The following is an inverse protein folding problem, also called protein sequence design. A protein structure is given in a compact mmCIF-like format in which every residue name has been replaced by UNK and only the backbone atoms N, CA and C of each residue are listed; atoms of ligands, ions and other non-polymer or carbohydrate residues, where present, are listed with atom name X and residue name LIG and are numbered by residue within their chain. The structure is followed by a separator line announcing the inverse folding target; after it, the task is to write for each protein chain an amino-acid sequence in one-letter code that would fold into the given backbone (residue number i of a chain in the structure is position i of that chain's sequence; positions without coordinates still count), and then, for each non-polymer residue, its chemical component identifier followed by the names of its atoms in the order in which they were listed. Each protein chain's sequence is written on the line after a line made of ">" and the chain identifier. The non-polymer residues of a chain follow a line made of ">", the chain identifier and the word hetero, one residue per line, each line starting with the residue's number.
data_IF_368141189631
#
_entry.id   IF_368141189631
#
_cell.length_a   1.000
_cell.length_b   1.000
_cell.length_c   1.000
_cell.angle_alpha   90.00
_cell.angle_beta   90.00
_cell.angle_gamma   90.00
#
_symmetry.space_group_name_H-M   'P 1'
#
loop_
_entity.id
_entity.type
_entity.pdbx_description
1 polymer ?
#
# COMPACT_ATOMS: atom_id res chain seq x y z
N UNK A 1 18.57 -18.89 -8.19
CA UNK A 1 17.79 -18.05 -7.43
C UNK A 1 16.45 -18.49 -7.30
N UNK A 2 16.45 -18.89 -6.06
CA UNK A 2 15.22 -19.49 -5.33
C UNK A 2 13.70 -18.29 -5.52
N UNK A 3 12.41 -18.78 -6.44
CA UNK A 3 11.25 -17.64 -5.92
C UNK A 3 11.07 -17.43 -4.69
N UNK A 4 10.37 -15.61 -4.72
CA UNK A 4 9.70 -15.93 -2.76
C UNK A 4 8.69 -16.40 -2.81
N UNK A 5 8.98 -16.53 -1.34
CA UNK A 5 7.77 -17.08 -1.24
C UNK A 5 6.37 -16.19 -1.14
N UNK A 6 5.59 -16.69 -2.20
CA UNK A 6 4.67 -15.76 -2.19
C UNK A 6 3.39 -16.49 -1.49
N UNK A 7 3.38 -17.42 -0.36
CA UNK A 7 1.65 -17.87 0.08
C UNK A 7 1.52 -16.87 0.96
N UNK A 8 0.04 -17.26 1.21
CA UNK A 8 -0.61 -15.88 1.87
C UNK A 8 -0.12 -16.74 3.88
N UNK A 9 0.00 -17.35 3.66
CA UNK A 9 0.32 -18.51 5.21
C UNK A 9 1.83 -17.72 5.50
N UNK A 10 2.55 -17.07 4.91
CA UNK A 10 3.87 -16.53 4.88
C UNK A 10 3.81 -15.19 5.63
N UNK A 11 2.96 -14.59 4.50
CA UNK A 11 2.36 -12.81 5.21
C UNK A 11 1.76 -13.59 6.64
N UNK A 12 1.01 -14.01 7.04
CA UNK A 12 0.31 -14.48 8.48
C UNK A 12 1.39 -14.86 9.44
N UNK A 13 2.98 -15.49 8.70
CA UNK A 13 3.39 -16.16 9.95
C UNK A 13 4.56 -15.11 10.33
N UNK A 14 5.11 -14.18 9.64
CA UNK A 14 5.73 -13.03 9.72
C UNK A 14 4.93 -11.88 10.60
N UNK A 15 3.82 -11.94 10.00
CA UNK A 15 2.59 -10.99 11.22
C UNK A 15 2.85 -11.42 12.34
N UNK A 16 2.45 -12.84 12.79
CA UNK A 16 2.29 -13.70 14.04
C UNK A 16 4.06 -13.58 15.21
N UNK A 17 4.62 -13.27 14.30
CA UNK A 17 6.27 -13.06 14.85
C UNK A 17 6.73 -11.60 15.16
N UNK A 18 5.94 -11.00 15.02
CA UNK A 18 6.30 -9.31 15.40
C UNK A 18 5.27 -8.81 16.36
N UNK A 19 6.26 -7.48 16.79
CA UNK A 19 5.44 -6.80 17.98
C UNK A 19 4.27 -6.36 16.67
N UNK A 20 3.23 -6.42 17.31
CA UNK A 20 2.34 -5.48 17.57
C UNK A 20 1.23 -4.55 18.02
N UNK A 21 0.39 -3.33 17.69
CA UNK A 21 -0.35 -2.61 18.17
C UNK A 21 -1.27 -3.16 17.77
N UNK A 22 -2.60 -2.92 19.25
CA UNK A 22 -3.64 -3.06 18.77
C UNK A 22 -4.50 -2.28 17.41
N UNK A 23 -4.96 -2.86 16.57
CA UNK A 23 -5.82 -2.36 14.95
C UNK A 23 -6.94 -1.35 15.41
N UNK A 24 -7.46 -1.68 16.69
CA UNK A 24 -8.47 -0.75 17.21
C UNK A 24 -7.26 1.04 17.52
N UNK A 25 -6.45 0.62 17.95
CA UNK A 25 -5.66 2.16 18.43
C UNK A 25 -5.54 2.43 17.55
N UNK A 26 -4.23 1.63 16.31
CA UNK A 26 -4.33 2.49 15.07
C UNK A 26 -5.61 2.94 14.15
N UNK A 27 -6.89 2.55 14.24
CA UNK A 27 -8.24 3.15 13.37
C UNK A 27 -8.68 3.98 13.61
N UNK A 28 -8.38 4.06 15.67
CA UNK A 28 -9.28 5.67 16.19
C UNK A 28 -7.84 6.57 16.51
N UNK A 29 -6.52 6.36 16.39
CA UNK A 29 -5.56 7.11 15.72
C UNK A 29 -5.65 7.90 14.31
N UNK A 30 -5.75 6.99 13.65
CA UNK A 30 -6.01 7.21 12.25
C UNK A 30 -6.94 8.39 11.20
N UNK A 31 -8.25 7.93 12.16
CA UNK A 31 -9.44 8.73 12.22
C UNK A 31 -9.30 9.85 13.28
N UNK A 32 -8.74 10.36 13.93
CA UNK A 32 -8.21 11.44 14.54
C UNK A 32 -7.71 12.35 13.41
N UNK A 33 -6.45 11.55 13.15
CA UNK A 33 -5.62 12.39 11.98
C UNK A 33 -6.51 12.77 11.02
N UNK A 34 -7.87 12.08 10.20
CA UNK A 34 -8.10 12.07 9.16
C UNK A 34 -9.15 13.43 10.18
N UNK A 35 -9.56 13.25 11.05
CA UNK A 35 -10.50 14.53 11.54
C UNK A 35 -10.04 15.58 11.56
N UNK A 36 -8.60 15.65 12.21
CA UNK A 36 -7.65 16.97 12.09
C UNK A 36 -7.55 17.66 11.22
N UNK A 37 -7.22 16.79 9.87
CA UNK A 37 -6.92 17.22 8.32
C UNK A 37 -8.47 17.69 7.85
N UNK A 38 -9.46 17.12 8.43
CA UNK A 38 -10.94 17.64 7.49
C UNK A 38 -10.73 19.03 8.04
N UNK A 39 -10.48 19.41 9.81
CA UNK A 39 -10.50 20.44 10.15
C UNK A 39 -9.98 21.53 9.65
N UNK A 40 -8.30 21.35 9.72
CA UNK A 40 -7.72 22.56 9.73
C UNK A 40 -7.32 22.68 7.78
N UNK A 41 -7.92 21.81 6.69
CA UNK A 41 -8.21 22.09 5.25
C UNK A 41 -9.67 22.35 4.95
N UNK A 42 -9.97 23.02 4.36
CA UNK A 42 -11.38 23.69 3.77
C UNK A 42 -11.33 22.77 2.37
N UNK A 43 -10.35 22.23 1.88
CA UNK A 43 -10.93 21.49 0.63
C UNK A 43 -10.92 20.22 0.91
N UNK A 44 -11.41 18.98 0.49
CA UNK A 44 -11.43 17.85 0.42
C UNK A 44 -10.44 17.52 -0.27
N UNK A 45 -10.20 17.21 -1.84
CA UNK A 45 -8.65 16.93 -2.31
C UNK A 45 -7.42 17.68 -1.83
N UNK A 46 -7.20 18.63 -0.88
CA UNK A 46 -6.13 18.80 -0.23
C UNK A 46 -6.08 17.86 1.11
N UNK A 47 -6.86 17.55 1.58
CA UNK A 47 -7.21 16.47 2.80
C UNK A 47 -6.37 14.94 1.70
N UNK A 48 -6.69 14.24 0.65
CA UNK A 48 -6.71 13.06 -0.01
C UNK A 48 -5.35 13.60 -0.78
N UNK A 49 -4.69 14.89 -0.73
CA UNK A 49 -3.21 14.92 -1.05
C UNK A 49 -1.93 14.86 -0.15
N UNK A 50 -2.55 14.93 1.00
CA UNK A 50 -1.74 14.76 2.71
C UNK A 50 -2.01 13.85 2.88
N UNK A 51 -3.31 12.91 2.77
CA UNK A 51 -2.93 11.79 3.36
C UNK A 51 -2.07 10.73 2.68
N UNK A 52 -2.08 10.99 1.07
CA UNK A 52 -1.30 10.50 0.12
C UNK A 52 0.36 10.46 0.32
N UNK A 53 0.48 11.82 1.05
CA UNK A 53 1.80 12.35 0.97
C UNK A 53 2.62 11.69 2.15
N UNK A 54 1.70 11.59 2.95
CA UNK A 54 1.68 11.10 4.88
C UNK A 54 2.22 9.49 3.97
N UNK A 55 1.28 9.19 3.52
CA UNK A 55 1.80 7.12 3.42
C UNK A 55 2.38 7.39 2.55
N UNK A 56 3.32 7.89 1.29
CA UNK A 56 4.58 7.97 0.91
C UNK A 56 5.53 8.05 1.73
N UNK A 57 5.39 8.95 2.90
CA UNK A 57 6.62 8.98 3.68
C UNK A 57 6.99 7.71 4.67
N UNK A 58 5.40 7.06 4.83
CA UNK A 58 5.51 5.98 5.79
C UNK A 58 6.08 4.55 4.83
N UNK A 59 5.64 3.93 3.80
CA UNK A 59 6.76 3.76 2.62
C UNK A 59 7.20 3.28 2.42
N UNK A 60 8.37 4.77 2.12
CA UNK A 60 9.78 4.74 2.03
C UNK A 60 10.50 4.31 3.49
N UNK A 61 9.74 4.29 4.26
CA UNK A 61 11.14 3.57 5.74
C UNK A 61 10.01 2.26 5.96
N UNK A 62 9.03 1.67 5.76
CA UNK A 62 8.37 0.73 5.78
C UNK A 62 9.71 -0.40 5.10
N UNK A 63 9.97 -0.44 4.06
CA UNK A 63 10.29 -1.32 2.85
C UNK A 63 11.88 -1.83 3.18
N UNK A 64 12.20 -0.72 4.08
CA UNK A 64 13.84 -1.46 4.70
C UNK A 64 13.04 -2.66 5.76
N UNK A 65 12.80 -2.22 6.64
CA UNK A 65 12.09 -3.51 7.34
C UNK A 65 11.34 -4.42 6.61
N UNK A 66 10.58 -4.46 5.91
CA UNK A 66 10.17 -5.16 4.76
C UNK A 66 11.00 -6.17 4.41
N UNK A 67 12.34 -5.99 3.80
CA UNK A 67 13.06 -6.56 3.29
C UNK A 67 14.20 -7.30 4.13
N UNK A 68 14.38 -6.66 5.42
CA UNK A 68 15.15 -7.40 6.47
C UNK A 68 13.97 -8.34 7.31
N UNK A 69 12.90 -8.00 7.28
CA UNK A 69 12.62 -9.36 8.20
C UNK A 69 11.48 -10.27 7.30
N UNK A 70 11.04 -10.67 5.89
CA UNK A 70 10.44 -10.82 4.68
C UNK A 70 11.44 -12.17 3.98
N UNK A 71 12.60 -11.99 4.08
CA UNK A 71 13.76 -12.91 3.84
C UNK A 71 13.10 -12.70 2.10
N UNK A 72 12.52 -11.76 1.70
CA UNK A 72 11.84 -11.85 0.44
C UNK A 72 13.11 -10.62 -0.21
N UNK A 73 14.24 -11.44 -1.29
CA UNK A 73 15.18 -10.65 -2.29
C UNK A 73 14.35 -9.91 -3.19
N UNK A 74 14.90 -8.64 -3.48
CA UNK A 74 14.15 -7.66 -4.07
C UNK A 74 13.62 -8.48 -5.60
N UNK A 75 12.31 -7.93 -5.68
CA UNK A 75 11.60 -8.44 -6.87
C UNK A 75 11.69 -7.60 -7.87
N UNK A 76 12.37 -8.52 -8.73
CA UNK A 76 12.96 -7.99 -10.71
C UNK A 76 11.73 -7.67 -11.45
N UNK A 77 10.81 -8.30 -11.34
CA UNK A 77 8.95 -7.93 -12.23
C UNK A 77 8.51 -7.12 -11.19
N UNK A 78 7.61 -6.20 -11.78
CA UNK A 78 6.51 -5.86 -11.15
C UNK A 78 5.14 -6.47 -10.74
N UNK A 79 5.17 -7.44 -11.18
CA UNK A 79 4.22 -8.65 -11.16
C UNK A 79 3.58 -9.19 -10.09
N UNK A 80 5.74 -9.44 -9.52
CA UNK A 80 5.70 -10.58 -8.55
C UNK A 80 5.75 -9.09 -7.48
N UNK A 81 6.45 -8.08 -7.75
CA UNK A 81 6.32 -7.39 -6.47
C UNK A 81 4.85 -6.75 -6.00
N UNK A 82 4.26 -6.63 -6.79
CA UNK A 82 2.60 -6.13 -6.40
C UNK A 82 1.80 -7.45 -5.75
N UNK A 83 2.31 -8.22 -5.87
CA UNK A 83 1.82 -9.81 -5.46
C UNK A 83 2.20 -9.84 -4.07
N UNK A 84 3.82 -9.89 -3.67
CA UNK A 84 4.56 -9.72 -2.39
C UNK A 84 3.68 -8.35 -1.80
N UNK A 85 3.67 -7.04 -2.39
CA UNK A 85 3.05 -5.98 -1.28
C UNK A 85 1.21 -6.12 -0.81
N UNK A 86 0.69 -7.04 -2.03
CA UNK A 86 -0.48 -7.07 -0.98
C UNK A 86 -0.51 -8.44 -0.53
N UNK A 87 -0.08 -9.59 -0.83
CA UNK A 87 -0.07 -11.10 0.75
C UNK A 87 0.88 -10.69 1.77
N UNK A 88 1.91 -10.13 1.48
CA UNK A 88 3.01 -9.95 2.68
C UNK A 88 3.15 -8.41 3.50
N UNK A 89 3.53 -7.87 2.13
CA UNK A 89 3.74 -6.50 2.63
C UNK A 89 2.57 -5.76 3.44
N UNK A 90 1.14 -5.70 3.05
CA UNK A 90 0.03 -4.70 3.64
C UNK A 90 0.10 -5.61 4.73
N UNK A 91 -0.10 -7.07 4.70
CA UNK A 91 -0.41 -7.92 6.18
C UNK A 91 0.51 -8.01 7.44
N UNK A 92 1.75 -7.46 7.02
CA UNK A 92 2.83 -7.82 7.75
C UNK A 92 2.54 -5.98 8.26
N UNK A 93 2.58 -5.00 7.67
CA UNK A 93 2.44 -3.96 8.68
C UNK A 93 1.16 -3.21 9.07
N UNK A 94 0.17 -3.58 8.24
CA UNK A 94 -0.91 -3.10 8.61
C UNK A 94 -2.59 -4.24 8.75
N UNK A 95 -2.04 -5.58 8.74
CA UNK A 95 -3.18 -6.01 9.48
C UNK A 95 -3.83 -6.77 8.17
N UNK A 96 -3.47 -5.98 7.18
CA UNK A 96 -4.36 -6.32 5.63
C UNK A 96 -4.11 -7.13 4.86
N UNK A 97 -5.12 -7.65 4.24
CA UNK A 97 -5.06 -8.68 2.97
C UNK A 97 -5.59 -8.04 1.67
N UNK A 98 -4.57 -7.87 0.57
CA UNK A 98 -5.36 -7.87 -0.96
C UNK A 98 -4.90 -8.73 -1.89
N UNK A 99 -5.75 -8.73 -2.61
CA UNK A 99 -5.50 -9.75 -3.81
C UNK A 99 -5.37 -8.83 -5.37
N UNK A 100 -4.58 -9.13 -5.86
CA UNK A 100 -4.31 -8.51 -7.17
C UNK A 100 -5.09 -9.26 -8.24
N UNK A 101 -5.78 -8.44 -9.32
CA UNK A 101 -6.50 -9.02 -10.35
C UNK A 101 -6.37 -7.99 -11.38
N UNK A 102 -7.12 -8.53 -12.63
CA UNK A 102 -7.44 -7.20 -13.59
C UNK A 102 -5.79 -6.54 -14.22
N UNK A 103 -5.30 -7.59 -14.59
CA UNK A 103 -4.01 -7.19 -15.43
C UNK A 103 -4.08 -6.66 -16.71
N UNK A 104 -3.32 -5.85 -17.10
CA UNK A 104 -3.45 -5.19 -18.17
C UNK A 104 -2.45 -5.98 -19.46
N UNK A 105 -2.61 -6.30 -20.64
CA UNK A 105 -2.21 -7.42 -21.64
C UNK A 105 -0.79 -6.97 -21.31
N UNK A 106 0.12 -5.79 -21.26
CA UNK A 106 1.55 -5.23 -21.23
C UNK A 106 1.76 -5.80 -19.36
N UNK A 107 1.64 -5.89 -18.61
CA UNK A 107 1.49 -6.70 -17.09
C UNK A 107 2.14 -4.95 -16.01
N UNK A 108 1.84 -3.93 -16.98
CA UNK A 108 2.16 -2.45 -16.11
C UNK A 108 0.94 -1.85 -15.69
N UNK A 109 0.01 -2.57 -15.58
CA UNK A 109 -1.19 -1.69 -14.55
C UNK A 109 -1.81 -3.29 -13.99
N UNK A 110 -2.37 -3.01 -12.91
CA UNK A 110 -3.25 -4.55 -11.84
C UNK A 110 -4.14 -3.40 -11.17
N UNK A 111 -4.90 -4.43 -10.50
CA UNK A 111 -5.87 -3.81 -9.55
C UNK A 111 -5.62 -4.65 -8.32
N UNK A 112 -4.94 -4.13 -7.22
CA UNK A 112 -5.23 -4.82 -5.51
C UNK A 112 -6.68 -4.37 -5.03
N UNK A 113 -6.79 -5.36 -4.69
CA UNK A 113 -8.64 -5.33 -3.49
C UNK A 113 -8.12 -6.05 -2.89
N UNK A 114 -8.88 -5.28 -1.47
CA UNK A 114 -8.41 -4.78 -0.22
C UNK A 114 -9.67 -5.98 0.39
N UNK A 115 -9.19 -6.77 0.89
CA UNK A 115 -9.74 -7.94 1.30
C UNK A 115 -10.75 -7.82 2.97
N UNK A 116 -9.51 -7.53 4.04
CA UNK A 116 -10.08 -7.47 4.89
C UNK A 116 -9.29 -5.82 5.07
N UNK A 117 -10.09 -4.85 5.66
CA UNK A 117 -10.21 -3.45 6.15
C UNK A 117 -10.46 -2.55 7.52
N UNK A 118 -9.16 -2.88 8.14
CA UNK A 118 -9.75 -2.50 9.61
C UNK A 118 -9.77 -0.92 9.97
N UNK A 119 -8.91 -0.15 8.89
CA UNK A 119 -9.24 1.06 9.32
C UNK A 119 -10.96 1.88 8.92
N UNK A 120 -11.66 0.76 8.13
CA UNK A 120 -13.01 1.63 8.08
C UNK A 120 -14.27 0.97 9.24
N UNK A 121 -14.08 0.44 9.85
CA UNK A 121 -14.74 -0.93 10.81
C UNK A 121 -16.01 -0.32 11.60
N UNK A 122 -15.60 1.22 11.87
CA UNK A 122 -16.34 2.29 12.63
C UNK A 122 -16.06 3.80 11.79
N UNK A 123 -16.36 3.47 10.57
CA UNK A 123 -16.04 4.60 10.17
C UNK A 123 -17.38 4.68 9.31
N UNK A 124 -17.99 6.09 9.10
CA UNK A 124 -18.81 6.49 8.42
C UNK A 124 -18.52 7.95 8.01
N UNK A 125 -18.68 8.42 6.77
CA UNK A 125 -18.48 9.42 5.84
C UNK A 125 -19.56 10.27 5.86
N UNK A 126 -19.80 11.85 6.21
CA UNK A 126 -21.01 12.50 6.37
C UNK A 126 -20.86 13.23 4.52
N UNK A 127 -22.17 13.44 4.37
CA UNK A 127 -22.55 14.21 2.98
C UNK A 127 -21.67 15.10 2.16
N UNK A 128 -20.63 15.50 3.63
CA UNK A 128 -20.03 17.02 3.07
C UNK A 128 -18.74 16.30 2.86
N UNK A 129 -18.31 15.21 3.17
CA UNK A 129 -17.08 14.44 2.75
C UNK A 129 -16.95 13.72 1.69
N UNK A 130 -18.25 13.45 0.62
CA UNK A 130 -17.85 12.63 -0.19
C UNK A 130 -17.30 12.83 -1.49
N UNK A 131 -16.11 13.69 -1.10
CA UNK A 131 -15.02 13.89 -1.95
C UNK A 131 -13.48 12.81 -1.36
N UNK A 132 -13.99 12.44 -0.02
CA UNK A 132 -12.92 12.18 0.38
C UNK A 132 -12.37 10.57 -0.02
N UNK A 133 -10.99 10.07 -0.20
CA UNK A 133 -10.68 8.56 0.06
C UNK A 133 -10.17 8.67 1.61
N UNK A 134 -10.97 8.43 2.21
CA UNK A 134 -10.98 7.92 4.00
C UNK A 134 -8.71 6.89 4.11
N UNK A 135 -9.41 5.98 3.19
CA UNK A 135 -7.60 5.25 2.83
C UNK A 135 -7.10 5.79 2.26
N UNK A 136 -6.54 6.99 1.89
CA UNK A 136 -5.72 7.58 0.43
C UNK A 136 -4.51 7.19 1.18
N UNK A 137 -3.87 6.81 2.43
CA UNK A 137 -3.18 7.08 2.84
C UNK A 137 -2.32 6.02 2.40
N UNK A 138 -3.03 4.50 2.03
CA UNK A 138 -2.79 3.62 1.76
C UNK A 138 -2.06 3.03 0.22
N UNK A 139 -2.57 4.26 -0.45
CA UNK A 139 -2.38 4.39 -2.39
C UNK A 139 -0.88 5.16 -2.33
N UNK A 140 -0.04 5.98 -0.79
CA UNK A 140 0.96 6.46 -0.81
C UNK A 140 1.66 5.66 0.10
N UNK A 141 1.15 4.64 0.75
CA UNK A 141 2.30 3.66 0.99
C UNK A 141 2.85 2.61 0.08
N UNK A 142 1.81 2.60 -0.93
CA UNK A 142 1.89 1.17 -1.77
C UNK A 142 3.30 1.78 -2.65
N UNK A 143 2.62 3.45 -3.25
CA UNK A 143 3.26 3.88 -4.13
C UNK A 143 4.95 4.06 -3.66
N UNK A 144 5.06 4.44 -2.32
CA UNK A 144 6.24 5.13 -1.71
C UNK A 144 7.09 3.43 -1.35
N UNK A 145 6.66 2.89 -1.17
CA UNK A 145 7.37 1.18 -0.84
C UNK A 145 7.83 0.68 -2.43
N UNK A 146 6.88 0.76 -2.89
CA UNK A 146 7.46 0.21 -4.70
C UNK A 146 8.49 1.44 -5.32
N UNK A 147 8.43 2.63 -4.98
CA UNK A 147 9.85 3.52 -5.58
C UNK A 147 10.69 3.19 -5.29
N UNK A 148 11.22 2.74 -3.90
CA UNK A 148 12.22 2.04 -3.13
C UNK A 148 12.99 0.93 -3.68
N UNK A 149 12.15 0.15 -4.48
CA UNK A 149 12.75 -0.88 -4.96
C UNK A 149 12.72 -0.41 -6.39
N UNK A 150 12.82 0.44 -7.02
CA UNK A 150 13.37 1.04 -8.21
C UNK A 150 12.02 1.21 -8.87
N UNK A 151 10.69 0.95 -8.56
CA UNK A 151 9.73 0.95 -9.57
C UNK A 151 8.92 2.09 -9.33
N UNK A 152 8.50 3.30 -10.58
CA UNK A 152 8.34 4.37 -9.99
C UNK A 152 6.61 3.77 -10.90
N UNK A 153 5.71 4.43 -9.66
CA UNK A 153 3.94 3.88 -9.85
C UNK A 153 2.90 5.38 -9.41
N UNK A 154 1.92 5.11 -10.12
CA UNK A 154 1.11 6.03 -9.98
C UNK A 154 -0.27 5.00 -9.30
N UNK A 155 -0.62 4.91 -7.91
CA UNK A 155 -1.99 4.44 -7.57
C UNK A 155 -3.28 5.53 -7.08
N UNK A 156 -4.10 5.27 -7.81
CA UNK A 156 -5.29 5.68 -7.25
C UNK A 156 -6.61 4.82 -6.95
N UNK A 157 -7.80 5.07 -6.31
CA UNK A 157 -8.75 4.66 -6.03
C UNK A 157 -9.89 4.53 -7.27
N UNK A 158 -9.82 3.17 -7.57
CA UNK A 158 -11.14 2.66 -7.89
C UNK A 158 -12.34 2.56 -7.53
N UNK A 159 -12.11 2.06 -6.71
CA UNK A 159 -13.53 1.54 -5.77
C UNK A 159 -13.31 2.03 -4.24
N UNK A 160 -14.06 2.73 -3.74
CA UNK A 160 -14.30 2.89 -1.97
C UNK A 160 -15.62 2.55 -1.95
N UNK A 161 -15.84 1.50 -0.37
CA UNK A 161 -17.01 1.27 -0.07
C UNK A 161 -17.74 2.09 1.00
N UNK A 162 -16.65 3.55 1.32
CA UNK A 162 -16.99 4.27 2.01
C UNK A 162 -17.87 5.16 0.84
N UNK A 163 -17.54 5.45 -0.10
CA UNK A 163 -18.09 5.96 -1.19
C UNK A 163 -19.38 5.27 -2.09
N UNK A 164 -19.85 4.27 -1.50
CA UNK A 164 -20.88 3.36 -2.01
C UNK A 164 -20.70 2.18 -3.17
N UNK A 165 -19.38 1.81 -3.58
CA UNK A 165 -18.96 1.08 -3.99
C UNK A 165 -18.67 -0.31 -3.70
N UNK A 166 -18.82 -1.49 -4.22
CA UNK A 166 -19.10 -2.75 -3.54
C UNK A 166 -17.61 -3.44 -2.84
N UNK A 167 -16.60 -3.11 -3.46
CA UNK A 167 -15.29 -3.13 -2.73
C UNK A 167 -14.39 -2.61 -2.65
N UNK A 168 -13.02 -2.31 -1.86
CA UNK A 168 -12.27 -1.12 -1.94
C UNK A 168 -11.11 -1.92 -2.66
N UNK A 169 -10.92 -1.02 -4.24
CA UNK A 169 -10.12 -1.58 -4.82
C UNK A 169 -9.40 -0.10 -5.49
N UNK A 170 -7.59 -0.43 -5.67
CA UNK A 170 -6.75 0.16 -5.82
C UNK A 170 -6.41 0.26 -7.16
N UNK A 171 -6.32 0.97 -7.94
CA UNK A 171 -5.45 0.97 -9.48
C UNK A 171 -3.99 1.22 -9.37
N UNK A 172 -3.21 -0.25 -9.51
CA UNK A 172 -2.06 0.41 -9.61
C UNK A 172 -1.01 0.33 -10.97
N UNK A 173 -0.35 1.47 -11.34
CA UNK A 173 0.06 1.63 -12.62
C UNK A 173 1.69 1.75 -12.60
N UNK A 174 2.76 0.70 -13.16
CA UNK A 174 4.37 1.20 -13.32
C UNK A 174 3.89 2.17 -14.55
N UNK A 175 4.98 3.55 -14.28
CA UNK A 175 5.15 4.46 -15.08
C UNK A 175 6.73 4.21 -15.79
N UNK A 176 7.50 3.71 -14.74
CA UNK A 176 8.61 3.44 -14.88
C UNK A 176 9.32 2.69 -13.69
N UNK A 177 10.28 1.75 -14.21
CA UNK A 177 11.73 0.86 -13.77
C UNK A 177 12.56 1.37 -14.25
N UNK A 178 13.24 1.98 -12.92
CA UNK A 178 14.73 2.10 -13.09
C UNK A 178 15.08 0.88 -12.68
N UNK A 179 16.22 0.82 -13.87
CA UNK A 179 17.72 -0.58 -13.45
C UNK A 179 18.67 -0.24 -12.97
N UNK A 180 18.80 -1.03 -11.67
CA UNK A 180 19.94 -0.39 -10.65
C UNK A 180 21.33 -0.41 -12.22
N UNK A 181 21.95 0.64 -12.21
CA UNK A 181 23.19 0.94 -12.28
C UNK A 181 23.97 0.39 -11.41
N UNK A 182 24.71 -0.70 -11.83
CA UNK A 182 25.74 -1.62 -10.68
C UNK A 182 27.30 -0.48 -10.97
N UNK A 183 27.82 0.13 -10.19
CA UNK A 183 28.99 1.03 -10.28
C UNK A 183 30.00 -0.06 -10.35
N UNK A 184 30.21 -1.27 -10.36
CA UNK A 184 31.25 -1.83 -10.18
C UNK A 184 31.19 -2.49 -11.39
N UNK A 185 31.87 -1.76 -12.58
CA UNK A 185 32.91 -2.63 -14.22
C UNK A 185 33.40 -3.65 -13.34
N UNK A 186 33.46 -4.78 -13.34
CA UNK A 186 34.69 -5.82 -13.32
C UNK A 186 35.76 -5.06 -13.74
N UNK A 187 36.95 -4.53 -13.51
CA UNK A 187 38.22 -4.07 -13.74
C UNK A 187 38.88 -5.21 -14.26
N UNK A 188 38.77 -5.60 -15.52
CA UNK A 188 39.71 -7.08 -16.01
C UNK A 188 41.24 -6.71 -16.07
#
# INVERSE_FOLDING_TARGET
>A
MAPAPVGPRYGDSIFAGGEHVNAEMFSLTYGTIVRQLLTDLEEVEEVNRQLDQMGYNIGIRLVDEFLVKSDVSRCVAFRETAEVIAKVGLKMFLGLSASVTNWNADGTCCSMVLEDNPFVDFVELPDTCQGLYYCNILSGVIRGALEMVSMETQVTWARDMLRGDDAFELRVKLLKQVPEEYPYKDDK
#
